data_IF_435306179062
#
_entry.id   IF_435306179062
#
_cell.length_a   1.000
_cell.length_b   1.000
_cell.length_c   1.000
_cell.angle_alpha   90.00
_cell.angle_beta   90.00
_cell.angle_gamma   90.00
#
_symmetry.space_group_name_H-M   'P 1'
#
loop_
_entity.id
_entity.type
_entity.pdbx_description
1 polymer ?
#
# COMPACT_ATOMS: atom_id res chain seq x y z
N UNK A 1 8.84 9.64 -14.50
CA UNK A 1 8.48 9.18 -13.30
C UNK A 1 8.18 7.93 -13.60
N UNK A 2 8.81 6.43 -13.55
CA UNK A 2 7.47 5.59 -13.17
C UNK A 2 7.41 5.07 -11.73
N UNK A 3 6.61 4.60 -11.38
CA UNK A 3 5.87 3.64 -10.21
C UNK A 3 5.63 2.28 -10.49
N UNK A 4 5.65 1.70 -10.09
CA UNK A 4 5.43 0.00 -10.71
C UNK A 4 4.76 -0.51 -9.06
N UNK A 5 3.25 -0.68 -9.35
CA UNK A 5 2.55 -1.64 -8.16
C UNK A 5 2.58 -2.79 -7.60
N UNK A 6 2.97 -3.36 -7.10
CA UNK A 6 2.86 -5.20 -6.83
C UNK A 6 1.83 -5.36 -5.31
N UNK A 7 1.59 -6.50 -5.54
CA UNK A 7 0.33 -6.66 -4.36
C UNK A 7 -0.11 -8.30 -4.63
N UNK A 8 -0.60 -8.69 -3.11
CA UNK A 8 -1.08 -9.51 -3.31
C UNK A 8 -0.07 -11.18 -3.52
N UNK A 9 0.79 -11.01 -3.05
CA UNK A 9 1.54 -12.14 -3.24
C UNK A 9 1.35 -13.31 -2.63
N UNK A 10 0.86 -13.57 -1.55
CA UNK A 10 0.37 -14.20 -0.55
C UNK A 10 0.96 -15.98 -0.84
N UNK A 11 2.38 -15.18 -0.50
CA UNK A 11 3.40 -16.24 -0.51
C UNK A 11 3.30 -17.30 1.22
N UNK A 12 3.06 -18.98 0.25
CA UNK A 12 3.08 -19.32 1.64
C UNK A 12 4.34 -21.08 1.35
N UNK A 13 4.47 -21.66 2.14
CA UNK A 13 5.09 -22.82 2.35
C UNK A 13 4.60 -23.54 0.85
N UNK A 14 3.31 -24.15 0.70
CA UNK A 14 2.95 -24.89 -0.26
C UNK A 14 2.62 -24.71 -1.71
N UNK A 15 3.14 -23.08 -1.55
CA UNK A 15 2.61 -22.55 -3.18
C UNK A 15 3.97 -22.17 -3.97
N UNK A 16 3.91 -21.85 -5.25
CA UNK A 16 5.13 -21.07 -6.21
C UNK A 16 4.96 -20.08 -5.95
N UNK A 17 4.13 -19.02 -5.29
CA UNK A 17 3.96 -17.58 -5.52
C UNK A 17 4.70 -16.76 -5.29
N UNK A 18 6.00 -17.12 -4.21
CA UNK A 18 7.05 -15.86 -4.35
C UNK A 18 8.18 -16.34 -5.49
N UNK A 19 7.93 -17.45 -6.25
CA UNK A 19 8.75 -17.89 -7.42
C UNK A 19 8.17 -16.92 -8.46
N UNK A 20 6.70 -16.86 -8.32
CA UNK A 20 5.72 -15.86 -9.62
C UNK A 20 6.27 -14.58 -9.25
N UNK A 21 6.22 -13.91 -8.09
CA UNK A 21 6.56 -12.74 -7.63
C UNK A 21 8.41 -12.20 -8.15
N UNK A 22 8.92 -13.38 -7.98
CA UNK A 22 10.62 -13.48 -8.59
C UNK A 22 10.37 -12.65 -9.84
N UNK A 23 9.71 -13.36 -10.63
CA UNK A 23 9.61 -13.53 -12.21
C UNK A 23 9.02 -12.56 -12.62
N UNK A 24 7.78 -11.92 -11.64
CA UNK A 24 7.47 -10.57 -11.92
C UNK A 24 8.27 -9.14 -12.16
N UNK A 25 8.78 -9.27 -10.42
CA UNK A 25 9.96 -8.42 -10.56
C UNK A 25 10.98 -8.33 -11.51
N UNK A 26 11.34 -9.44 -11.61
CA UNK A 26 12.39 -9.29 -13.18
C UNK A 26 11.85 -8.92 -14.22
N UNK A 27 10.46 -9.49 -14.65
CA UNK A 27 10.13 -8.33 -15.54
C UNK A 27 10.18 -7.11 -15.53
N UNK A 28 9.47 -6.56 -14.17
CA UNK A 28 9.63 -5.26 -13.70
C UNK A 28 11.07 -4.66 -14.11
N UNK A 29 12.38 -5.29 -13.58
CA UNK A 29 13.51 -4.76 -14.47
C UNK A 29 13.94 -4.14 -15.47
N UNK A 30 12.89 -4.92 -16.32
CA UNK A 30 13.08 -4.72 -18.13
C UNK A 30 12.67 -3.19 -18.24
N UNK A 31 11.11 -2.60 -17.31
CA UNK A 31 11.05 -1.20 -16.89
C UNK A 31 11.41 -0.38 -16.30
N UNK A 32 12.65 -0.47 -15.35
CA UNK A 32 13.24 0.14 -14.59
C UNK A 32 12.41 1.39 -13.96
N UNK A 33 11.50 0.94 -13.21
CA UNK A 33 10.25 1.65 -12.21
C UNK A 33 11.21 3.00 -11.38
N UNK A 34 11.69 3.68 -11.01
CA UNK A 34 11.84 4.53 -10.39
C UNK A 34 11.77 4.09 -8.78
N UNK A 35 10.61 3.74 -8.69
CA UNK A 35 10.08 3.15 -7.42
C UNK A 35 8.93 2.14 -7.59
N UNK A 36 9.23 0.84 -6.37
CA UNK A 36 8.37 0.20 -6.29
C UNK A 36 7.61 0.20 -5.12
N UNK A 37 6.13 -0.07 -4.98
CA UNK A 37 5.57 -0.21 -4.16
C UNK A 37 4.66 -1.79 -3.68
N UNK A 38 4.75 -2.16 -2.90
CA UNK A 38 4.22 -3.46 -2.12
C UNK A 38 2.77 -3.58 -1.74
N UNK A 39 1.70 -3.63 -2.26
CA UNK A 39 1.07 -3.21 -1.21
C UNK A 39 0.00 -4.20 -0.04
N UNK A 40 0.75 -4.98 -0.16
CA UNK A 40 -0.22 -6.04 1.20
C UNK A 40 -0.22 -7.26 0.90
N UNK A 41 -0.27 -8.14 1.44
CA UNK A 41 -0.76 -9.76 1.02
C UNK A 41 0.19 -10.32 1.24
N UNK A 42 1.46 -10.02 1.79
CA UNK A 42 2.64 -10.41 1.38
C UNK A 42 3.08 -11.90 1.22
N UNK A 43 2.73 -12.71 2.36
CA UNK A 43 2.53 -13.65 3.08
C UNK A 43 1.37 -14.51 3.56
N UNK A 44 0.92 -15.57 3.40
CA UNK A 44 0.05 -16.59 4.28
C UNK A 44 0.71 -16.82 5.62
N UNK A 45 -0.26 -17.74 6.09
CA UNK A 45 -0.72 -18.73 7.25
C UNK A 45 0.71 -18.21 8.19
N UNK A 46 0.93 -16.91 8.53
CA UNK A 46 2.10 -16.61 9.30
C UNK A 46 3.50 -16.67 9.15
N UNK A 47 4.16 -17.19 7.71
CA UNK A 47 5.09 -17.56 7.17
C UNK A 47 6.17 -16.40 7.42
N UNK A 48 6.61 -16.71 8.62
CA UNK A 48 7.90 -15.65 9.24
C UNK A 48 8.69 -15.70 8.28
N UNK A 49 9.13 -16.79 7.80
CA UNK A 49 10.51 -16.98 6.73
C UNK A 49 10.42 -16.72 5.64
N UNK A 50 9.04 -16.64 5.34
CA UNK A 50 8.45 -15.48 3.70
C UNK A 50 8.97 -14.06 3.75
N UNK A 51 8.98 -13.46 4.72
CA UNK A 51 8.96 -11.93 5.14
C UNK A 51 10.57 -11.98 5.18
N UNK A 52 11.45 -12.91 5.91
CA UNK A 52 12.76 -12.91 5.82
C UNK A 52 13.19 -12.83 3.91
N UNK A 53 12.91 -13.88 3.72
CA UNK A 53 12.90 -14.04 2.06
C UNK A 53 12.93 -12.84 1.15
N UNK A 54 11.40 -12.42 1.36
CA UNK A 54 11.14 -10.72 0.58
C UNK A 54 12.30 -10.03 1.12
N UNK A 55 12.74 -9.42 2.19
CA UNK A 55 13.67 -8.47 2.58
C UNK A 55 15.08 -8.76 1.97
N UNK A 56 15.59 -10.41 1.73
CA UNK A 56 16.66 -10.44 0.84
C UNK A 56 16.32 -10.49 -0.61
N UNK A 57 15.32 -10.37 -0.69
CA UNK A 57 14.95 -10.39 -2.40
C UNK A 57 15.33 -8.46 -2.69
N UNK A 58 14.23 -8.26 -1.91
CA UNK A 58 14.23 -6.72 -2.06
C UNK A 58 15.61 -5.91 -1.73
N UNK A 59 16.44 -6.21 -1.34
CA UNK A 59 17.93 -5.82 -0.95
C UNK A 59 18.26 -5.87 -1.84
N UNK A 60 18.49 -6.86 -2.92
CA UNK A 60 19.03 -7.23 -4.34
C UNK A 60 18.71 -6.08 -5.40
N UNK A 61 17.48 -5.18 -5.24
CA UNK A 61 16.53 -5.16 -6.49
C UNK A 61 16.80 -3.58 -6.63
N UNK A 62 17.40 -3.17 -7.68
CA UNK A 62 18.18 -1.77 -8.01
C UNK A 62 16.71 -0.46 -7.49
N UNK A 63 15.62 -0.87 -7.56
CA UNK A 63 14.80 -0.14 -7.12
C UNK A 63 14.14 0.79 -6.01
N UNK A 64 13.96 1.97 -5.49
CA UNK A 64 13.51 1.93 -4.33
C UNK A 64 12.08 1.49 -3.92
N UNK A 65 11.85 0.63 -3.24
CA UNK A 65 10.85 -0.22 -2.74
C UNK A 65 10.45 0.01 -1.32
N UNK A 66 8.94 0.23 -1.76
CA UNK A 66 8.36 0.95 0.14
C UNK A 66 7.12 -0.53 -0.26
N UNK A 67 7.25 -0.93 1.24
CA UNK A 67 6.10 -1.91 1.57
C UNK A 67 5.06 -1.35 2.57
N UNK A 68 3.35 -1.77 2.35
CA UNK A 68 2.55 -1.72 3.24
C UNK A 68 2.05 -2.87 3.49
N UNK A 69 1.43 -3.23 5.06
CA UNK A 69 0.85 -4.62 5.30
C UNK A 69 -0.24 -5.09 4.53
N UNK A 70 -1.01 -6.00 4.24
CA UNK A 70 -2.41 -6.09 4.15
C UNK A 70 -2.80 -6.63 5.04
N UNK A 71 -4.01 -7.54 5.13
CA UNK A 71 -4.95 -8.20 6.63
C UNK A 71 -3.56 -9.61 6.70
N UNK A 72 -3.20 -10.40 5.78
CA UNK A 72 -2.68 -11.18 6.19
C UNK A 72 -1.28 -11.14 7.01
N UNK A 73 -0.42 -10.46 6.55
CA UNK A 73 0.47 -9.82 6.97
C UNK A 73 0.88 -9.53 9.06
N UNK A 74 1.61 -9.83 9.57
CA UNK A 74 2.20 -9.49 10.84
C UNK A 74 3.28 -8.57 10.74
N UNK A 75 2.65 -7.90 11.26
CA UNK A 75 3.31 -5.94 11.30
C UNK A 75 4.83 -6.41 12.41
N UNK A 76 4.79 -7.05 12.87
CA UNK A 76 6.22 -7.78 13.92
C UNK A 76 7.49 -8.20 12.96
N UNK A 77 6.88 -9.31 12.23
CA UNK A 77 7.67 -9.99 11.00
C UNK A 77 7.98 -9.12 9.72
N UNK A 78 7.20 -8.11 9.62
CA UNK A 78 7.64 -7.06 8.67
C UNK A 78 8.62 -6.26 9.31
N UNK A 79 8.29 -5.36 10.66
CA UNK A 79 9.68 -5.10 11.03
C UNK A 79 10.79 -5.61 11.27
N UNK A 80 10.68 -6.94 11.21
CA UNK A 80 12.01 -7.81 11.66
C UNK A 80 12.75 -7.72 10.50
N UNK A 81 12.08 -8.42 9.28
CA UNK A 81 12.47 -8.90 7.94
C UNK A 81 12.94 -8.05 6.76
N UNK A 82 11.96 -6.61 7.08
CA UNK A 82 11.74 -5.75 5.72
C UNK A 82 12.44 -3.91 6.62
N UNK A 83 13.17 -4.06 7.49
CA UNK A 83 13.94 -2.91 7.98
C UNK A 83 14.31 -1.92 6.56
N UNK A 84 13.73 -0.74 6.36
CA UNK A 84 14.11 0.27 5.24
C UNK A 84 13.39 -0.16 4.09
N UNK A 85 12.34 -0.69 3.86
CA UNK A 85 10.91 -0.76 3.35
C UNK A 85 9.60 -0.35 3.58
N UNK A 86 9.32 -0.37 5.02
CA UNK A 86 8.49 -0.38 5.35
C UNK A 86 8.57 1.34 5.92
N UNK A 87 7.39 2.11 6.79
CA UNK A 87 7.38 3.21 8.15
C UNK A 87 8.22 2.47 8.78
N UNK A 88 9.11 3.72 9.32
CA UNK A 88 9.72 3.84 10.60
C UNK A 88 9.08 3.48 11.92
N UNK A 89 8.04 3.37 11.81
CA UNK A 89 7.14 2.99 13.23
C UNK A 89 7.55 2.04 14.08
N UNK A 90 8.28 1.96 15.52
CA UNK A 90 8.31 1.08 16.09
C UNK A 90 7.31 -0.11 16.61
N UNK A 91 6.20 0.97 16.77
CA UNK A 91 4.70 0.50 17.22
C UNK A 91 4.11 0.60 16.23
N UNK A 92 2.55 0.11 15.86
CA UNK A 92 1.54 0.57 15.66
C UNK A 92 1.41 0.88 14.08
N UNK A 93 0.43 1.69 13.33
CA UNK A 93 0.49 1.81 11.63
C UNK A 93 2.15 1.96 11.00
N UNK A 94 1.88 0.81 9.74
CA UNK A 94 3.65 1.01 9.16
C UNK A 94 3.33 2.33 7.94
N UNK A 95 2.69 3.25 8.44
CA UNK A 95 2.50 4.60 7.36
C UNK A 95 4.01 4.79 6.76
N UNK A 96 3.84 5.04 5.30
CA UNK A 96 5.08 5.54 4.91
C UNK A 96 4.76 6.80 4.31
N UNK A 97 5.86 7.65 3.76
CA UNK A 97 6.11 8.96 3.14
C UNK A 97 7.22 8.96 2.38
N UNK A 98 6.81 9.42 0.92
CA UNK A 98 7.67 9.58 -0.17
C UNK A 98 7.72 10.78 -0.66
N UNK A 99 8.74 11.82 -1.04
CA UNK A 99 8.93 12.80 -1.65
C UNK A 99 9.57 12.50 -3.01
N UNK A 100 9.03 12.51 -4.24
CA UNK A 100 9.14 12.38 -5.56
C UNK A 100 9.14 12.94 -6.66
N UNK A 101 10.27 14.34 -6.21
CA UNK A 101 10.06 15.31 -7.36
C UNK A 101 8.40 16.22 -6.74
N UNK A 102 7.87 16.50 -7.90
CA UNK A 102 6.66 16.91 -7.93
C UNK A 102 5.37 15.84 -7.29
N UNK A 103 5.64 14.90 -6.88
CA UNK A 103 4.61 13.70 -6.83
C UNK A 103 5.03 12.80 -5.18
N UNK A 104 4.29 13.25 -4.30
CA UNK A 104 4.19 12.71 -3.23
C UNK A 104 3.41 11.47 -2.72
N UNK A 105 4.41 9.86 -2.66
CA UNK A 105 3.87 8.50 -2.32
C UNK A 105 4.09 8.50 -0.83
N UNK A 106 2.69 8.17 -0.80
CA UNK A 106 1.79 7.86 0.78
C UNK A 106 1.42 6.25 0.69
N UNK A 107 2.07 5.76 1.72
CA UNK A 107 1.28 3.95 2.08
C UNK A 107 0.54 4.08 3.54
N UNK A 108 -0.52 3.93 3.61
CA UNK A 108 -1.10 4.31 4.60
C UNK A 108 -1.86 2.45 4.85
N UNK A 109 -0.94 2.16 5.51
CA UNK A 109 -1.46 0.61 6.64
C UNK A 109 -2.77 0.91 7.55
N UNK A 110 -3.80 0.33 6.78
CA UNK A 110 -5.15 0.37 7.13
C UNK A 110 -5.45 -1.05 8.05
N UNK A 111 -4.41 -1.80 8.44
CA UNK A 111 -4.67 -2.78 8.93
C UNK A 111 -5.46 -2.95 10.28
N UNK A 112 -6.58 -3.64 10.57
CA UNK A 112 -6.85 -3.87 11.54
C UNK A 112 -6.78 -5.54 12.23
N UNK A 113 -5.95 -5.24 13.63
CA UNK A 113 -5.42 -6.67 13.63
C UNK A 113 -6.53 -7.57 14.07
N UNK A 114 -6.52 -8.49 13.48
CA UNK A 114 -7.78 -9.99 13.31
C UNK A 114 -8.36 -10.17 12.68
N UNK A 115 -8.67 -8.52 11.74
CA UNK A 115 -9.78 -8.31 10.91
C UNK A 115 -9.32 -8.33 9.39
N UNK A 116 -10.02 -9.03 8.91
CA UNK A 116 -10.03 -9.45 7.35
C UNK A 116 -10.71 -7.64 6.36
N UNK A 117 -11.23 -6.55 7.19
CA UNK A 117 -11.41 -5.51 6.96
C UNK A 117 -10.80 -4.60 7.21
N UNK A 118 -10.21 -3.05 6.91
CA UNK A 118 -9.59 -2.14 6.61
C UNK A 118 -10.30 -1.12 7.99
N UNK A 119 -9.68 -0.17 7.96
CA UNK A 119 -10.40 1.15 8.82
C UNK A 119 -9.03 2.08 8.76
N UNK A 120 -9.97 3.54 8.25
CA UNK A 120 -8.74 4.59 7.58
C UNK A 120 -8.92 5.63 8.81
N UNK A 121 -10.32 5.52 9.95
CA UNK A 121 -10.74 6.51 10.77
C UNK A 121 -9.43 6.76 11.64
N UNK A 122 -8.71 6.13 11.86
CA UNK A 122 -7.78 6.84 13.32
C UNK A 122 -6.31 7.50 12.51
N UNK A 123 -6.11 6.91 11.09
CA UNK A 123 -5.30 6.91 9.98
C UNK A 123 -5.28 8.50 9.50
N UNK A 124 -6.59 8.78 9.14
CA UNK A 124 -6.86 10.20 9.07
C UNK A 124 -6.51 11.78 9.76
N UNK A 125 -6.51 11.60 10.59
CA UNK A 125 -5.15 13.13 11.25
C UNK A 125 -3.78 13.23 10.81
N UNK A 126 -3.38 11.65 10.59
CA UNK A 126 -2.06 11.65 10.08
C UNK A 126 -2.23 12.00 8.78
N UNK A 127 -2.75 11.27 7.50
CA UNK A 127 -3.10 11.91 6.31
C UNK A 127 -3.25 13.38 5.89
N UNK A 128 -4.03 13.74 6.99
CA UNK A 128 -4.45 15.21 7.12
C UNK A 128 -3.09 16.33 6.94
N UNK A 129 -2.00 15.82 7.84
CA UNK A 129 -0.74 16.52 7.71
C UNK A 129 0.06 16.26 7.05
N UNK A 130 -0.04 15.32 6.32
CA UNK A 130 1.11 15.37 4.85
C UNK A 130 1.04 16.11 4.03
N UNK A 131 -0.38 16.47 3.06
CA UNK A 131 -0.28 17.28 2.09
C UNK A 131 -0.56 18.01 2.22
N UNK A 132 -0.46 18.75 3.53
CA UNK A 132 0.09 20.18 3.95
C UNK A 132 1.78 20.73 3.92
N UNK A 133 2.42 19.42 3.96
CA UNK A 133 3.91 19.82 3.88
C UNK A 133 4.64 19.64 2.49
N UNK A 134 3.38 19.76 1.70
CA UNK A 134 3.84 19.36 0.35
C UNK A 134 2.99 20.25 -1.10
N UNK A 135 2.92 21.63 -1.00
CA UNK A 135 1.84 22.57 -1.52
C UNK A 135 1.72 22.48 -3.34
N UNK A 136 2.64 22.13 -3.27
CA UNK A 136 2.96 21.66 -5.03
C UNK A 136 3.11 20.43 -5.31
N UNK A 137 1.99 19.62 -6.06
CA UNK A 137 2.41 18.20 -6.62
C UNK A 137 1.21 17.75 -6.67
N UNK A 138 1.11 16.22 -6.98
CA UNK A 138 0.37 15.05 -7.06
C UNK A 138 0.69 14.32 -5.95
N UNK A 139 -0.16 13.74 -5.09
CA UNK A 139 -0.61 12.84 -4.21
C UNK A 139 -0.90 11.41 -4.56
N UNK A 140 0.25 10.41 -4.59
CA UNK A 140 -0.71 8.86 -4.83
C UNK A 140 -0.39 8.21 -3.01
N UNK A 141 -1.87 7.55 -3.12
CA UNK A 141 -2.56 6.87 -1.87
C UNK A 141 -2.29 5.68 -2.34
N UNK A 142 -1.69 4.55 -1.49
CA UNK A 142 -1.83 3.35 -1.59
C UNK A 142 -2.16 2.56 0.32
N UNK A 143 -3.17 2.08 -0.36
CA UNK A 143 -3.97 1.43 0.86
C UNK A 143 -3.87 -0.13 0.27
N UNK A 144 -4.13 -1.29 0.98
CA UNK A 144 -4.40 -2.25 0.93
C UNK A 144 -5.82 -3.31 0.14
N UNK A 145 -6.46 -2.46 1.19
CA UNK A 145 -7.91 -2.75 2.02
C UNK A 145 -8.98 -1.93 0.70
N UNK A 146 -9.72 -2.27 -0.28
CA UNK A 146 -10.72 -1.13 -1.14
C UNK A 146 -11.12 -0.22 -0.42
N UNK A 147 -11.33 0.82 -1.56
CA UNK A 147 -11.95 2.08 -0.83
C UNK A 147 -13.48 2.43 -1.58
N UNK A 148 -13.73 1.45 -2.67
CA UNK A 148 -15.23 1.29 -3.32
C UNK A 148 -15.40 0.23 -3.66
N UNK A 149 -16.82 -0.23 -3.73
CA UNK A 149 -17.70 -1.33 -3.59
C UNK A 149 -17.02 -2.02 -5.43
N UNK A 150 -16.19 -3.12 -5.30
CA UNK A 150 -16.13 -3.78 -6.74
C UNK A 150 -17.08 -4.91 -7.42
N UNK A 151 -18.16 -4.80 -6.54
CA UNK A 151 -19.26 -5.18 -7.25
C UNK A 151 -19.30 -7.20 -7.02
N UNK A 152 -17.93 -7.64 -6.13
CA UNK A 152 -18.10 -8.49 -5.47
C UNK A 152 -18.40 -9.17 -4.38
N UNK A 153 -19.30 -9.46 -3.87
CA UNK A 153 -19.57 -9.46 -2.52
C UNK A 153 -19.26 -9.55 -1.09
N UNK A 154 -18.91 -11.26 -1.43
CA UNK A 154 -17.15 -11.37 -0.35
C UNK A 154 -16.38 -10.15 -0.25
N UNK A 155 -15.85 -9.90 -1.27
CA UNK A 155 -14.42 -8.77 -0.99
C UNK A 155 -15.22 -7.11 -0.67
N UNK A 156 -16.62 -7.25 -1.29
CA UNK A 156 -17.03 -5.97 -0.58
C UNK A 156 -17.50 -5.92 1.07
N UNK A 157 -17.98 -6.88 1.72
CA UNK A 157 -18.04 -7.34 3.03
C UNK A 157 -16.57 -7.32 3.62
N UNK A 158 -15.17 -7.13 3.24
CA UNK A 158 -14.28 -6.52 3.78
C UNK A 158 -13.36 -5.59 3.35
N UNK A 159 -14.21 -5.16 2.76
CA UNK A 159 -13.85 -3.77 2.22
C UNK A 159 -13.34 -2.37 3.74
N UNK A 160 -12.44 -1.49 2.76
CA UNK A 160 -11.90 -0.40 4.16
C UNK A 160 -13.25 0.53 4.67
N UNK A 161 -13.39 0.55 6.05
CA UNK A 161 -14.13 1.59 6.57
C UNK A 161 -13.64 2.96 6.86
N UNK A 162 -14.49 3.97 7.12
CA UNK A 162 -14.11 5.32 7.24
C UNK A 162 -14.27 5.76 5.89
N UNK A 163 -14.90 5.49 4.64
CA UNK A 163 -14.79 5.74 3.65
C UNK A 163 -15.31 7.04 3.28
N UNK A 164 -16.49 7.46 3.79
CA UNK A 164 -16.58 8.48 3.62
C UNK A 164 -15.88 9.90 4.50
N UNK A 165 -15.62 9.28 5.59
CA UNK A 165 -14.15 10.74 6.00
C UNK A 165 -13.20 10.75 5.21
N UNK A 166 -13.05 9.84 4.73
CA UNK A 166 -11.60 9.64 3.64
C UNK A 166 -11.64 10.61 2.61
N UNK A 167 -12.99 10.22 1.99
CA UNK A 167 -13.58 11.18 0.46
C UNK A 167 -13.88 13.18 0.72
N UNK A 168 -14.26 13.05 2.19
CA UNK A 168 -14.68 14.31 2.38
C UNK A 168 -12.63 14.83 2.88
N UNK A 169 -12.07 14.41 3.52
CA UNK A 169 -10.79 15.20 3.52
C UNK A 169 -9.86 15.12 2.12
N UNK A 170 -9.88 13.75 1.04
CA UNK A 170 -9.83 14.01 0.08
C UNK A 170 -10.25 15.42 -1.06
N UNK A 171 -11.58 15.06 -0.70
CA UNK A 171 -11.83 16.59 -1.43
C UNK A 171 -11.85 17.81 -1.23
N UNK A 172 -11.30 18.09 0.32
CA UNK A 172 -11.01 18.83 1.04
C UNK A 172 -9.25 19.36 0.45
N UNK A 173 -8.35 18.23 0.37
CA UNK A 173 -7.62 19.40 -0.81
C UNK A 173 -7.56 19.40 -2.08
N UNK A 174 -8.34 18.58 -2.29
CA UNK A 174 -8.53 18.92 -3.95
C UNK A 174 -8.92 20.75 -3.92
N UNK A 175 -9.93 20.77 -3.26
CA UNK A 175 -10.81 22.18 -3.69
C UNK A 175 -9.58 23.36 -3.20
N UNK A 176 -8.76 23.22 -1.66
CA UNK A 176 -8.00 24.16 -1.35
C UNK A 176 -7.08 24.66 -2.72
N UNK A 177 -6.64 23.87 -3.27
CA UNK A 177 -5.51 24.25 -4.35
C UNK A 177 -6.08 24.64 -5.32
N UNK A 178 -7.16 24.17 -5.82
CA UNK A 178 -8.22 25.37 -6.72
C UNK A 178 -8.32 26.49 -6.61
N UNK A 179 -8.63 27.04 -5.34
CA UNK A 179 -8.47 28.62 -4.81
C UNK A 179 -7.00 29.43 -4.90
N UNK A 180 -6.22 28.42 -4.51
CA UNK A 180 -4.92 29.32 -4.78
C UNK A 180 -4.23 29.67 -6.27
N UNK A 181 -4.41 28.82 -7.02
CA UNK A 181 -4.10 29.17 -8.17
C UNK A 181 -4.87 28.64 -9.41
N UNK A 182 -5.98 30.03 -10.06
CA UNK A 182 -6.66 29.52 -10.81
C UNK A 182 -5.66 29.97 -12.23
N UNK A 183 -5.15 28.53 -12.89
CA UNK A 183 -4.49 28.29 -14.45
C UNK A 183 -3.33 26.93 -14.27
N UNK A 184 -3.01 26.28 -12.94
CA UNK A 184 -2.53 25.39 -13.37
C UNK A 184 -3.08 23.88 -12.92
N UNK A 185 -2.66 22.78 -13.61
CA UNK A 185 -3.34 21.53 -13.89
C UNK A 185 -3.66 20.81 -12.66
N UNK A 186 -5.10 20.50 -12.29
CA UNK A 186 -5.85 20.07 -11.20
C UNK A 186 -4.42 18.75 -10.51
N UNK A 187 -4.02 18.82 -9.41
CA UNK A 187 -3.48 18.12 -8.43
C UNK A 187 -4.97 16.95 -8.44
N UNK A 188 -4.24 16.20 -8.76
CA UNK A 188 -5.19 14.67 -8.39
C UNK A 188 -4.66 13.54 -7.71
N UNK A 189 -5.92 13.43 -6.80
CA UNK A 189 -4.96 11.94 -5.92
C UNK A 189 -5.53 10.82 -7.12
N UNK A 190 -4.20 10.34 -7.13
CA UNK A 190 -4.21 8.68 -7.69
C UNK A 190 -3.98 7.55 -6.47
N UNK A 191 -5.50 6.94 -7.16
CA UNK A 191 -5.58 6.04 -6.30
C UNK A 191 -4.45 4.48 -7.14
N UNK A 192 -4.10 3.22 -6.69
CA UNK A 192 -3.51 2.58 -7.58
C UNK A 192 -4.39 1.52 -6.60
N UNK A 193 -5.39 0.76 -7.16
CA UNK A 193 -5.91 -0.82 -6.71
C UNK A 193 -5.69 -1.57 -6.94
N UNK A 194 -5.22 -3.18 -6.87
CA UNK A 194 -4.89 -4.21 -7.28
C UNK A 194 -5.21 -5.20 -6.03
N UNK A 195 -6.56 -5.35 -5.67
CA UNK A 195 -6.64 -6.67 -5.26
C UNK A 195 -7.70 -7.94 -5.89
N UNK A 196 -7.13 -8.99 -6.14
CA UNK A 196 -7.66 -9.92 -6.64
C UNK A 196 -7.95 -11.30 -5.26
N UNK A 197 -9.21 -11.49 -5.27
CA UNK A 197 -9.69 -12.33 -4.07
C UNK A 197 -8.93 -13.61 -4.36
N UNK A 198 -8.11 -13.98 -3.15
CA UNK A 198 -7.34 -15.41 -2.98
C UNK A 198 -8.65 -16.40 -1.94
N UNK A 199 -9.38 -17.19 -3.06
CA UNK A 199 -10.61 -17.65 -2.74
C UNK A 199 -10.13 -18.58 -2.17
N UNK A 200 -9.20 -19.07 -1.00
CA UNK A 200 -9.37 -20.34 0.13
C UNK A 200 -9.83 -20.32 1.23
N UNK A 201 -11.12 -20.55 0.18
CA UNK A 201 -12.44 -21.03 1.40
C UNK A 201 -11.94 -22.59 1.86
N UNK A 202 -11.66 -22.09 2.79
CA UNK A 202 -12.22 -22.98 4.27
C UNK A 202 -11.87 -24.62 4.39
N UNK A 203 -10.74 -24.82 4.84
CA UNK A 203 -10.25 -26.39 5.26
C UNK A 203 -10.20 -26.15 7.05
N UNK A 204 -10.91 -25.99 8.04
CA UNK A 204 -11.82 -27.53 8.57
C UNK A 204 -12.83 -26.93 9.21
#
# INVERSE_FOLDING_TARGET
MIVAQATDIHAGIDNDNFLRFEKAVAWLGELRPDYVVISGDLVDDGWIEGHNRLGKMLKRLPFRTFVIPGNSDDKNAMRSALPGFIGSNVAGPLHFTEYCDDVLLLGLDATVDGAAYGDVTDHLPWLRRKPEAFPIGTAMLFIHHHIFPSGIRLIDEVMCRGIDELAELLELHGHRREREKPGGHAARFSFAFLSRPSATAART
#
